data_IF_055392128194
#
_entry.id   IF_055392128194
#
_cell.length_a   1.000
_cell.length_b   1.000
_cell.length_c   1.000
_cell.angle_alpha   90.00
_cell.angle_beta   90.00
_cell.angle_gamma   90.00
#
_symmetry.space_group_name_H-M   'P 1'
#
loop_
_entity.id
_entity.type
_entity.pdbx_description
1 polymer ?
#
# COMPACT_ATOMS: atom_id res chain seq x y z
N UNK A 1 13.51 -27.35 6.10
CA UNK A 1 11.77 -26.41 5.42
C UNK A 1 10.56 -26.83 6.47
N UNK A 2 10.15 -25.89 6.82
CA UNK A 2 9.32 -26.23 7.31
C UNK A 2 7.58 -25.13 6.90
N UNK A 3 6.55 -25.65 6.42
CA UNK A 3 5.91 -25.24 6.04
C UNK A 3 5.13 -24.06 6.93
N UNK A 4 4.36 -22.78 6.22
CA UNK A 4 4.32 -21.96 7.73
C UNK A 4 4.89 -21.27 7.85
N UNK A 5 5.91 -21.74 8.21
CA UNK A 5 7.22 -21.01 9.09
C UNK A 5 7.16 -19.49 8.27
N UNK A 6 7.95 -18.60 9.31
CA UNK A 6 8.55 -17.27 8.62
C UNK A 6 9.75 -17.08 9.23
N UNK A 7 10.68 -16.38 9.00
CA UNK A 7 11.79 -16.15 9.18
C UNK A 7 11.05 -14.61 10.57
N UNK A 8 12.24 -14.72 11.39
CA UNK A 8 11.98 -13.59 12.77
C UNK A 8 12.24 -12.49 11.92
N UNK A 9 12.93 -11.88 10.97
CA UNK A 9 12.65 -10.99 10.30
C UNK A 9 11.06 -10.49 9.58
N UNK A 10 10.85 -11.55 8.97
CA UNK A 10 9.62 -11.30 8.55
C UNK A 10 8.34 -10.99 9.83
N UNK A 11 8.63 -11.68 10.35
CA UNK A 11 7.53 -11.13 11.47
C UNK A 11 8.17 -9.95 11.86
N UNK A 12 8.70 -9.44 12.47
CA UNK A 12 9.06 -8.30 12.73
C UNK A 12 8.58 -7.01 11.94
N UNK A 13 9.22 -7.38 10.43
CA UNK A 13 8.85 -6.38 9.36
C UNK A 13 6.85 -6.31 9.38
N UNK A 14 6.07 -7.39 9.67
CA UNK A 14 4.76 -7.49 10.06
C UNK A 14 4.38 -6.20 11.12
N UNK A 15 5.34 -6.22 11.95
CA UNK A 15 4.99 -5.09 13.24
C UNK A 15 5.23 -4.16 12.99
N UNK A 16 5.95 -3.92 12.00
CA UNK A 16 6.31 -2.40 11.45
C UNK A 16 5.41 -1.97 10.55
N UNK A 17 5.14 -2.84 9.69
CA UNK A 17 4.06 -2.84 8.35
C UNK A 17 2.51 -2.16 9.12
N UNK A 18 2.34 -3.22 10.12
CA UNK A 18 1.05 -2.89 10.68
C UNK A 18 0.72 -1.62 11.28
N UNK A 19 2.07 -1.27 12.33
CA UNK A 19 2.16 0.20 12.76
C UNK A 19 2.12 1.55 12.17
N UNK A 20 2.30 0.82 10.50
CA UNK A 20 2.37 2.04 9.50
C UNK A 20 0.83 2.19 9.35
N UNK A 21 -0.17 1.26 9.10
CA UNK A 21 -1.36 1.53 8.77
C UNK A 21 -1.67 2.90 9.10
N UNK A 22 -2.93 3.60 8.34
CA UNK A 22 -3.41 4.74 8.22
C UNK A 22 -4.37 4.37 7.54
N UNK A 23 -5.82 5.17 8.15
CA UNK A 23 -7.11 5.19 7.24
C UNK A 23 -7.26 6.48 7.32
N UNK A 24 -8.11 6.61 5.87
CA UNK A 24 -8.78 7.47 5.66
C UNK A 24 -10.26 8.57 6.39
N UNK A 25 -10.28 9.57 6.25
CA UNK A 25 -10.93 10.14 7.43
C UNK A 25 -12.16 9.07 7.08
N UNK A 26 -13.18 8.98 6.01
CA UNK A 26 -14.29 8.25 5.54
C UNK A 26 -14.44 6.76 6.20
N UNK A 27 -12.85 6.37 6.46
CA UNK A 27 -12.68 4.90 7.07
C UNK A 27 -12.62 3.97 5.91
N UNK A 28 -12.67 4.53 5.02
CA UNK A 28 -12.60 3.25 3.62
C UNK A 28 -11.88 3.24 2.92
N UNK A 29 -10.64 3.50 3.12
CA UNK A 29 -9.32 3.41 2.55
C UNK A 29 -8.45 3.06 3.73
N UNK A 30 -7.50 1.56 3.83
CA UNK A 30 -6.19 1.51 4.30
C UNK A 30 -4.74 1.75 3.99
N UNK A 31 -3.94 2.41 4.11
CA UNK A 31 -2.57 2.44 3.62
C UNK A 31 -1.62 1.94 4.63
N UNK A 32 -1.11 0.87 4.08
CA UNK A 32 0.23 0.21 4.80
C UNK A 32 1.45 0.74 4.23
N UNK A 33 2.71 0.75 4.52
CA UNK A 33 3.27 1.32 4.24
C UNK A 33 4.35 0.50 4.45
N UNK A 34 5.86 0.12 3.42
CA UNK A 34 7.02 -0.52 3.50
C UNK A 34 7.89 0.03 3.42
N UNK A 35 8.76 0.52 3.86
CA UNK A 35 10.17 1.49 3.37
C UNK A 35 10.93 0.07 3.16
N UNK A 36 12.06 0.71 2.36
CA UNK A 36 13.67 0.59 2.65
C UNK A 36 14.34 0.54 4.21
N UNK A 37 14.04 1.40 4.68
CA UNK A 37 14.78 1.04 5.89
C UNK A 37 13.88 0.18 6.76
N UNK A 38 12.65 -0.15 6.55
CA UNK A 38 12.32 -0.29 7.03
C UNK A 38 12.48 -2.25 6.89
N UNK A 39 12.44 -2.55 5.73
CA UNK A 39 13.43 -3.91 5.74
C UNK A 39 14.81 -4.25 6.28
N UNK A 40 15.60 -3.05 5.74
CA UNK A 40 16.67 -3.23 6.32
C UNK A 40 17.00 -3.49 7.56
N UNK A 41 16.31 -2.58 8.05
CA UNK A 41 16.15 -2.70 9.48
C UNK A 41 15.84 -4.47 10.14
N UNK A 42 14.77 -5.14 9.35
CA UNK A 42 14.49 -6.52 9.64
C UNK A 42 15.44 -7.39 8.82
N UNK A 43 16.11 -7.10 8.06
CA UNK A 43 16.90 -8.06 7.15
C UNK A 43 16.04 -8.67 6.65
N UNK A 44 14.99 -7.94 5.79
CA UNK A 44 13.97 -8.87 4.83
C UNK A 44 14.33 -8.32 3.73
N UNK A 45 13.46 -8.90 2.72
CA UNK A 45 13.89 -8.66 0.75
C UNK A 45 12.29 -8.14 0.68
N UNK A 46 12.41 -7.86 -0.55
CA UNK A 46 10.96 -7.42 -1.02
C UNK A 46 9.67 -8.20 -1.17
N UNK A 47 10.44 -9.73 -1.23
CA UNK A 47 9.27 -10.62 -1.56
C UNK A 47 8.78 -10.90 0.05
N UNK A 48 9.47 -10.22 1.07
CA UNK A 48 8.60 -11.04 2.68
C UNK A 48 7.54 -9.71 2.71
N UNK A 49 7.09 -9.36 1.59
CA UNK A 49 5.90 -8.25 2.14
C UNK A 49 4.86 -8.86 1.66
N UNK A 50 5.26 -9.83 0.63
CA UNK A 50 4.44 -10.70 0.10
C UNK A 50 3.39 -10.60 0.85
N UNK A 51 1.82 -10.83 0.99
CA UNK A 51 0.96 -10.63 1.29
C UNK A 51 0.43 -10.18 2.59
N UNK A 52 1.20 -9.13 2.94
CA UNK A 52 1.06 -7.94 4.15
C UNK A 52 -0.08 -7.06 3.78
N UNK A 53 -0.53 -6.76 2.86
CA UNK A 53 -2.20 -5.86 2.57
C UNK A 53 -2.77 -6.63 2.69
N UNK A 54 -3.05 -7.85 2.76
CA UNK A 54 -4.29 -8.93 3.39
C UNK A 54 -4.84 -8.52 5.02
N UNK A 55 -3.84 -7.90 5.36
CA UNK A 55 -3.92 -7.06 7.28
C UNK A 55 -4.74 -5.77 6.75
N UNK A 56 -4.37 -5.16 6.06
CA UNK A 56 -4.69 -4.00 5.59
C UNK A 56 -6.25 -4.07 5.17
N UNK A 57 -6.80 -4.81 4.32
CA UNK A 57 -8.07 -5.34 3.98
C UNK A 57 -8.90 -5.26 4.45
N UNK A 58 -8.66 -5.99 5.93
CA UNK A 58 -9.44 -6.92 6.50
C UNK A 58 -9.80 -5.75 7.85
N UNK A 59 -9.73 -4.43 7.65
CA UNK A 59 -10.03 -3.52 8.67
C UNK A 59 -11.57 -3.39 8.81
N UNK A 60 -12.20 -3.44 9.57
CA UNK A 60 -13.56 -3.03 9.38
C UNK A 60 -14.62 -1.93 8.82
N UNK A 61 -14.83 -1.44 8.19
CA UNK A 61 -15.64 -0.58 6.98
C UNK A 61 -14.44 -0.24 5.69
N UNK A 62 -13.21 -1.12 5.69
CA UNK A 62 -12.57 -0.62 4.80
C UNK A 62 -13.10 -1.23 3.50
N UNK A 63 -13.20 -0.26 2.41
CA UNK A 63 -13.31 -1.14 1.07
C UNK A 63 -12.29 -1.58 0.07
N UNK A 64 -11.43 -0.60 0.46
CA UNK A 64 -10.12 -0.73 -0.48
C UNK A 64 -8.64 -0.15 0.63
N UNK A 65 -8.06 -1.42 0.27
CA UNK A 65 -6.48 -1.76 0.99
C UNK A 65 -5.18 -1.29 -0.23
N UNK A 66 -4.22 -0.42 0.45
CA UNK A 66 -3.25 0.04 -0.47
C UNK A 66 -1.99 -0.56 0.61
N UNK A 67 -1.13 -0.95 -0.69
CA UNK A 67 0.33 -1.19 -0.05
C UNK A 67 1.34 -0.69 -0.43
N UNK A 68 1.88 0.23 -0.21
CA UNK A 68 3.20 1.20 -0.80
C UNK A 68 4.02 0.77 0.27
N UNK A 69 4.61 0.07 -1.10
CA UNK A 69 6.34 -0.40 -1.14
C UNK A 69 7.47 -0.11 -1.77
N UNK A 70 8.28 0.28 -0.88
CA UNK A 70 9.49 0.96 -1.84
C UNK A 70 10.46 0.17 -2.35
N UNK A 71 10.86 0.56 -3.81
CA UNK A 71 11.62 -0.47 -4.47
C UNK A 71 13.21 -0.58 -3.62
N UNK A 72 13.80 -1.43 -4.00
CA UNK A 72 15.06 -1.47 -2.99
C UNK A 72 15.82 -1.08 -3.96
N UNK A 73 15.97 -1.59 -5.52
CA UNK A 73 16.87 -1.27 -6.84
C UNK A 73 16.99 0.18 -7.05
N UNK A 74 18.04 0.45 -7.30
CA UNK A 74 18.58 1.81 -7.61
C UNK A 74 18.99 2.29 -6.33
N UNK A 75 19.14 3.83 -6.92
CA UNK A 75 19.70 4.46 -5.27
C UNK A 75 18.24 5.22 -5.37
N UNK A 76 18.54 6.03 -3.96
CA UNK A 76 17.96 6.64 -3.28
C UNK A 76 18.85 8.04 -2.47
N UNK A 77 18.23 8.75 -2.66
CA UNK A 77 18.58 9.68 -1.85
C UNK A 77 17.75 10.43 -1.07
N UNK A 78 18.05 11.24 0.05
CA UNK A 78 16.50 12.37 0.99
C UNK A 78 16.69 13.36 -0.03
N UNK A 79 17.25 13.47 -0.96
CA UNK A 79 16.41 14.72 -1.99
C UNK A 79 15.66 14.64 -3.04
N UNK A 80 15.93 13.15 -3.49
CA UNK A 80 15.20 12.48 -4.43
C UNK A 80 13.98 11.86 -4.16
N UNK A 81 12.84 12.11 -5.39
CA UNK A 81 11.70 11.04 -4.78
C UNK A 81 12.54 9.60 -5.19
N UNK A 82 11.61 8.51 -4.47
CA UNK A 82 11.55 7.43 -4.50
C UNK A 82 10.92 6.70 -4.99
N UNK A 83 11.07 5.83 -5.53
CA UNK A 83 10.07 4.56 -6.26
C UNK A 83 9.76 3.58 -5.41
N UNK A 84 8.13 3.68 -5.82
CA UNK A 84 7.06 3.07 -5.21
C UNK A 84 6.35 2.22 -6.05
N UNK A 85 6.04 0.77 -4.97
CA UNK A 85 4.89 -0.02 -6.16
C UNK A 85 4.13 -0.22 -5.21
N UNK A 86 2.77 0.43 -5.73
CA UNK A 86 1.46 0.49 -4.75
C UNK A 86 0.74 -0.38 -5.16
N UNK A 87 0.28 -1.36 -4.40
CA UNK A 87 -0.59 -2.48 -4.15
C UNK A 87 -2.33 -2.03 -4.14
N UNK A 88 -3.22 -2.51 -4.81
CA UNK A 88 -4.40 -1.73 -4.24
C UNK A 88 -5.11 -3.68 -4.45
N UNK A 89 -6.23 -3.30 -2.97
CA UNK A 89 -6.92 -4.57 -2.95
C UNK A 89 -8.53 -3.82 -2.84
N UNK A 90 -9.78 -4.28 -3.54
CA UNK A 90 -10.90 -3.82 -3.22
C UNK A 90 -11.91 -4.85 -2.78
N UNK A 91 -12.67 -4.64 -2.06
CA UNK A 91 -14.03 -5.65 -1.66
C UNK A 91 -15.05 -5.69 -2.98
N UNK A 92 -14.60 -5.29 -3.97
CA UNK A 92 -15.40 -5.50 -5.52
C UNK A 92 -16.52 -4.15 -5.64
N UNK A 93 -16.65 -3.17 -4.64
CA UNK A 93 -17.03 -1.87 -4.99
C UNK A 93 -16.60 -1.08 -5.74
N UNK A 94 -15.40 -1.28 -5.85
CA UNK A 94 -14.48 -0.37 -6.47
C UNK A 94 -13.52 -0.72 -7.39
N UNK A 95 -13.20 -0.48 -8.90
CA UNK A 95 -12.29 -0.98 -9.90
C UNK A 95 -11.15 -0.40 -9.26
N UNK A 96 -10.44 -0.83 -8.64
CA UNK A 96 -8.75 -0.21 -8.72
C UNK A 96 -8.08 -0.44 -9.74
N UNK A 97 -8.36 -1.20 -10.86
CA UNK A 97 -7.67 -1.40 -12.25
C UNK A 97 -7.88 0.31 -12.93
N UNK A 98 -8.88 0.52 -12.29
CA UNK A 98 -9.32 1.94 -13.11
C UNK A 98 -8.40 3.12 -12.49
N UNK A 99 -8.26 2.93 -10.98
CA UNK A 99 -7.12 3.99 -10.63
C UNK A 99 -5.16 3.56 -10.80
N UNK A 100 -5.50 2.23 -10.98
CA UNK A 100 -4.42 1.87 -11.34
C UNK A 100 -3.65 2.69 -12.77
N UNK A 101 -4.21 2.17 -13.38
CA UNK A 101 -4.49 2.87 -14.82
C UNK A 101 -4.07 4.15 -15.11
N UNK A 102 -4.15 5.08 -13.78
CA UNK A 102 -3.99 6.40 -14.49
C UNK A 102 -2.47 6.60 -14.03
N UNK A 103 -2.29 6.04 -13.71
CA UNK A 103 -0.79 6.00 -13.08
C UNK A 103 0.23 4.79 -14.27
N UNK A 104 -0.03 4.06 -15.24
CA UNK A 104 0.15 3.52 -15.90
C UNK A 104 -0.12 2.43 -16.09
N UNK A 105 -0.66 1.88 -14.67
CA UNK A 105 -0.78 0.59 -14.50
C UNK A 105 -1.89 -0.54 -14.37
N UNK A 106 -2.25 -1.12 -13.57
CA UNK A 106 -3.56 -2.00 -13.92
C UNK A 106 -3.74 -3.37 -13.25
N UNK A 107 -4.62 -4.12 -13.76
CA UNK A 107 -4.77 -5.15 -13.14
C UNK A 107 -6.10 -5.68 -12.97
N UNK A 108 -6.57 -6.49 -12.23
CA UNK A 108 -8.21 -6.78 -12.53
C UNK A 108 -8.76 -5.56 -11.58
N UNK A 109 -10.28 -5.95 -11.52
CA UNK A 109 -11.01 -4.53 -10.65
C UNK A 109 -10.88 -4.83 -9.42
N UNK A 110 -10.56 -5.57 -8.51
CA UNK A 110 -10.53 -6.19 -7.22
C UNK A 110 -8.93 -5.86 -6.86
N UNK A 111 -8.44 -6.22 -7.56
CA UNK A 111 -6.88 -6.34 -7.47
C UNK A 111 -5.60 -5.69 -8.48
N UNK A 112 -4.94 -4.31 -8.30
CA UNK A 112 -4.55 -3.59 -9.11
C UNK A 112 -3.06 -3.44 -8.37
N UNK A 113 -2.16 -2.84 -9.50
CA UNK A 113 -1.26 -2.03 -9.02
C UNK A 113 -0.80 -0.98 -10.24
N UNK A 114 0.75 -0.61 -9.71
CA UNK A 114 1.36 0.85 -10.65
C UNK A 114 2.35 0.70 -9.09
N UNK A 115 3.34 1.74 -10.65
CA UNK A 115 4.92 2.33 -9.86
C UNK A 115 4.62 3.76 -10.21
N UNK A 116 5.12 4.07 -9.35
CA UNK A 116 5.52 5.82 -9.28
C UNK A 116 6.79 6.12 -8.64
N UNK A 117 6.84 7.12 -8.88
CA UNK A 117 8.52 7.77 -8.36
C UNK A 117 7.48 9.42 -8.16
N UNK A 118 8.11 9.34 -6.70
CA UNK A 118 7.08 10.94 -5.88
C UNK A 118 7.77 10.79 -4.58
N UNK A 119 7.44 11.55 -3.68
CA UNK A 119 7.96 11.52 -2.58
C UNK A 119 6.85 10.60 -1.68
N UNK A 120 7.25 10.31 -0.73
CA UNK A 120 6.08 8.86 -0.52
C UNK A 120 4.77 10.12 -0.24
N UNK A 121 5.05 11.47 1.16
CA UNK A 121 3.91 12.09 1.18
C UNK A 121 3.12 12.43 0.19
N UNK A 122 3.38 12.20 -0.92
CA UNK A 122 2.29 13.20 -2.25
C UNK A 122 1.62 11.61 -2.59
N UNK A 123 2.26 10.51 -2.59
CA UNK A 123 1.65 9.30 -2.98
C UNK A 123 0.09 8.74 -1.82
N UNK A 124 0.56 9.70 -0.47
CA UNK A 124 -0.17 9.04 0.25
C UNK A 124 -1.51 10.18 0.61
N UNK A 125 -1.17 11.58 0.25
CA UNK A 125 -1.84 12.39 -0.31
C UNK A 125 -2.82 11.99 -1.20
N UNK A 126 -2.52 11.50 -2.59
CA UNK A 126 -3.19 10.85 -3.42
C UNK A 126 -4.25 9.62 -3.78
N UNK A 127 -4.01 8.71 -2.69
CA UNK A 127 -5.05 8.01 -2.08
C UNK A 127 -5.80 8.00 -1.47
N UNK A 128 -5.36 9.48 0.25
CA UNK A 128 -6.16 9.40 0.39
C UNK A 128 -7.72 10.79 -0.44
N UNK A 129 -6.91 11.28 -1.18
CA UNK A 129 -8.29 12.47 -1.83
C UNK A 129 -8.64 11.53 -3.08
N UNK A 130 -8.13 10.87 -3.03
CA UNK A 130 -9.48 9.46 -4.26
C UNK A 130 -9.88 8.66 -3.26
N UNK A 131 -9.76 8.38 -2.12
CA UNK A 131 -10.88 7.82 -1.44
C UNK A 131 -11.52 9.04 -1.07
N UNK A 132 -11.52 9.97 -0.74
CA UNK A 132 -12.44 11.31 -0.58
C UNK A 132 -13.08 11.56 -1.69
N UNK A 133 -13.15 11.42 -2.87
CA UNK A 133 -13.66 11.54 -3.86
C UNK A 133 -14.64 10.78 -4.35
N UNK A 134 -14.49 9.42 -3.65
CA UNK A 134 -15.31 8.02 -4.20
C UNK A 134 -16.13 7.91 -3.40
N UNK A 135 -16.27 7.98 -2.01
CA UNK A 135 -17.31 8.14 -1.04
C UNK A 135 -17.77 9.39 -0.25
N UNK A 136 -17.13 10.38 -0.57
CA UNK A 136 -17.21 11.45 0.35
C UNK A 136 -17.60 12.57 -0.01
N UNK A 137 -16.77 13.19 -1.34
CA UNK A 137 -17.06 14.25 -2.15
C UNK A 137 -18.44 14.18 -2.52
N UNK A 138 -19.34 15.54 -2.83
CA UNK A 138 -20.60 15.49 -3.09
C UNK A 138 -21.68 14.90 -2.70
N UNK A 139 -21.07 14.16 -1.48
CA UNK A 139 -22.48 13.83 -1.00
C UNK A 139 -23.18 14.81 -0.36
N UNK A 140 -24.68 14.64 -0.26
CA UNK A 140 -25.42 15.56 0.36
C UNK A 140 -25.38 15.39 1.45
N UNK A 141 -25.22 15.81 2.62
CA UNK A 141 -25.70 15.58 4.15
C UNK A 141 -26.91 16.18 4.72
#
# INVERSE_FOLDING_TARGET
HVYGSYSLGRIKLLNLALNSIEISPNGKLSLMTVTRGMMEETQTQAEDADGLINYARRIEDVRVAALIQEQVNGRSSAAAPGRFHVSLRSDGSVDVAAFAGTYGGGGHHGAAGFQIEAPLADIKSRLMAWAERMWGGGEPR
#
